data_IF_006304756625
#
_entry.id   IF_006304756625
#
_cell.length_a   1.000
_cell.length_b   1.000
_cell.length_c   1.000
_cell.angle_alpha   90.00
_cell.angle_beta   90.00
_cell.angle_gamma   90.00
#
_symmetry.space_group_name_H-M   'P 1'
#
loop_
_entity.id
_entity.type
_entity.pdbx_description
1 polymer ?
#
# COMPACT_ATOMS: atom_id res chain seq x y z
N UNK A 1 -7.15 14.85 32.78
CA UNK A 1 -8.46 14.38 33.48
C UNK A 1 -8.41 13.63 34.67
N UNK A 2 -6.93 13.33 35.37
CA UNK A 2 -7.33 13.04 36.90
C UNK A 2 -6.84 14.35 37.57
N UNK A 3 -7.11 15.61 37.28
CA UNK A 3 -6.89 16.51 38.16
C UNK A 3 -8.71 17.45 38.17
N UNK A 4 -9.37 17.38 37.02
CA UNK A 4 -10.46 17.37 37.34
C UNK A 4 -10.59 18.92 36.50
N UNK A 5 -9.34 19.33 35.75
CA UNK A 5 -9.81 20.79 35.18
C UNK A 5 -10.32 21.05 33.92
N UNK A 6 -10.57 21.67 33.70
CA UNK A 6 -11.61 21.41 32.44
C UNK A 6 -10.49 21.84 30.94
N UNK A 7 -10.41 20.75 30.12
CA UNK A 7 -9.85 21.00 29.02
C UNK A 7 -9.27 22.06 28.13
N UNK A 8 -10.32 23.09 28.40
CA UNK A 8 -10.56 24.17 27.08
C UNK A 8 -9.43 25.01 28.32
N UNK A 9 -10.03 25.48 29.35
CA UNK A 9 -9.22 26.00 30.69
C UNK A 9 -7.60 25.71 30.23
N UNK A 10 -7.50 24.59 30.41
CA UNK A 10 -6.14 23.76 30.66
C UNK A 10 -5.58 24.25 28.90
N UNK A 11 -6.25 24.10 27.91
CA UNK A 11 -5.39 24.16 26.87
C UNK A 11 -4.92 25.92 27.10
N UNK A 12 -5.92 26.73 26.98
CA UNK A 12 -5.75 28.30 26.90
C UNK A 12 -4.54 28.82 27.52
N UNK A 13 -4.51 27.92 29.42
CA UNK A 13 -3.21 28.50 30.10
C UNK A 13 -1.73 28.08 29.61
N UNK A 14 -2.03 26.64 29.00
CA UNK A 14 -0.66 26.26 28.80
C UNK A 14 -0.11 26.49 27.23
N UNK A 15 -1.07 26.21 26.66
CA UNK A 15 -0.70 26.96 24.72
C UNK A 15 0.61 28.11 24.53
N UNK A 16 1.14 28.25 23.99
CA UNK A 16 2.19 29.38 24.15
C UNK A 16 2.98 28.99 25.35
N UNK A 17 3.02 28.69 26.45
CA UNK A 17 3.81 28.50 27.26
C UNK A 17 4.37 26.80 27.76
N UNK A 18 4.36 26.50 27.01
CA UNK A 18 4.68 24.94 26.88
C UNK A 18 5.84 24.74 27.28
N UNK A 19 7.51 25.40 27.38
CA UNK A 19 8.65 25.33 27.24
C UNK A 19 8.99 26.75 28.97
N UNK A 20 7.87 27.78 28.64
CA UNK A 20 8.11 28.53 30.08
C UNK A 20 8.76 27.90 31.78
N UNK A 21 9.69 28.39 31.82
CA UNK A 21 10.02 27.30 33.18
C UNK A 21 8.95 27.77 34.43
N UNK A 22 8.76 29.06 34.49
CA UNK A 22 7.76 29.37 35.19
C UNK A 22 6.35 29.26 34.95
N UNK A 23 6.10 28.49 34.33
CA UNK A 23 4.26 28.25 34.01
C UNK A 23 4.27 27.11 35.16
N UNK A 24 4.93 26.61 35.71
CA UNK A 24 4.43 25.52 36.71
C UNK A 24 4.62 26.44 38.20
N UNK A 25 5.10 27.40 38.20
CA UNK A 25 4.97 27.97 39.67
C UNK A 25 3.94 28.96 39.71
N UNK A 26 3.28 29.59 38.07
CA UNK A 26 1.65 30.36 37.98
C UNK A 26 0.88 29.37 38.15
N UNK A 27 0.82 28.06 38.00
CA UNK A 27 0.06 26.99 38.40
C UNK A 27 -0.17 26.82 39.66
N UNK A 28 0.82 26.98 40.36
CA UNK A 28 0.84 26.64 41.95
C UNK A 28 -0.26 27.91 42.57
N UNK A 29 0.11 28.61 41.74
CA UNK A 29 0.18 29.77 42.41
C UNK A 29 -2.10 30.28 41.85
N UNK A 30 -2.44 29.53 41.15
CA UNK A 30 -3.62 29.66 40.83
C UNK A 30 -4.81 29.20 41.57
N UNK A 31 -5.65 29.98 42.15
CA UNK A 31 -6.77 29.54 42.84
C UNK A 31 -7.78 28.27 42.14
N UNK A 32 -7.63 27.42 42.61
CA UNK A 32 -8.56 26.51 42.35
C UNK A 32 -8.41 24.69 42.62
N UNK A 33 -9.35 23.69 43.12
CA UNK A 33 -8.91 22.58 43.69
C UNK A 33 -8.33 21.30 42.26
N UNK A 34 -8.68 21.98 40.81
CA UNK A 34 -8.21 21.41 40.18
C UNK A 34 -6.31 21.24 39.85
N UNK A 35 -6.28 22.68 39.95
CA UNK A 35 -4.75 23.33 39.84
C UNK A 35 -3.75 22.84 40.85
N UNK A 36 -4.20 22.80 41.96
CA UNK A 36 -4.01 22.38 43.38
C UNK A 36 -3.13 21.00 43.18
N UNK A 37 -4.61 19.84 43.03
CA UNK A 37 -4.24 18.72 42.82
C UNK A 37 -3.47 18.07 41.16
N UNK A 38 -3.32 19.07 40.55
CA UNK A 38 -2.06 18.83 39.17
C UNK A 38 -0.83 19.15 39.77
N UNK A 39 -0.63 19.82 40.48
CA UNK A 39 0.39 20.49 41.15
C UNK A 39 1.20 18.76 42.54
N UNK A 40 0.31 18.74 43.00
CA UNK A 40 0.62 17.75 43.98
C UNK A 40 1.19 16.51 43.29
N UNK A 41 0.10 16.28 42.48
CA UNK A 41 -0.27 14.14 42.21
C UNK A 41 0.76 14.24 41.00
N UNK A 42 1.18 15.51 40.02
CA UNK A 42 1.47 15.28 38.37
C UNK A 42 2.76 16.01 37.90
N UNK A 43 3.61 16.64 39.01
CA UNK A 43 4.40 17.98 38.89
C UNK A 43 5.64 17.36 38.18
N UNK A 44 6.00 16.50 38.94
CA UNK A 44 6.95 15.46 38.34
C UNK A 44 6.73 15.07 37.23
N UNK A 45 5.54 14.69 36.61
CA UNK A 45 5.78 14.08 35.29
C UNK A 45 5.43 14.97 34.37
N UNK A 46 4.98 16.45 34.94
CA UNK A 46 4.60 17.78 33.63
C UNK A 46 6.33 18.41 33.92
N UNK A 47 7.09 18.30 34.54
CA UNK A 47 8.44 18.31 34.43
C UNK A 47 9.44 18.06 33.85
N UNK A 48 9.13 16.20 33.92
CA UNK A 48 9.88 15.33 32.74
C UNK A 48 9.62 15.98 31.30
N UNK A 49 7.98 15.89 31.08
CA UNK A 49 7.97 15.96 29.63
C UNK A 49 8.01 16.96 29.17
N UNK A 50 8.55 17.97 29.71
CA UNK A 50 8.39 19.76 29.47
C UNK A 50 9.85 19.40 29.29
N UNK A 51 11.38 18.80 30.10
CA UNK A 51 12.26 18.66 29.70
C UNK A 51 12.26 17.58 28.47
N UNK A 52 12.03 17.07 28.00
CA UNK A 52 11.79 16.40 27.44
C UNK A 52 11.64 16.57 25.62
N UNK A 53 10.33 17.55 25.53
CA UNK A 53 10.49 18.86 24.80
C UNK A 53 10.93 19.99 24.44
N UNK A 54 11.74 20.05 25.61
CA UNK A 54 12.87 20.88 25.19
C UNK A 54 14.05 20.49 24.60
N UNK A 55 14.28 18.76 25.15
CA UNK A 55 15.29 18.63 24.49
C UNK A 55 14.98 18.39 23.04
N UNK A 56 13.63 17.90 22.62
CA UNK A 56 13.42 17.66 21.31
C UNK A 56 13.43 19.10 20.42
N UNK A 57 12.90 19.95 20.98
CA UNK A 57 12.50 21.19 20.41
C UNK A 57 14.17 21.95 19.98
N UNK A 58 15.20 21.47 21.23
CA UNK A 58 16.40 21.72 20.97
C UNK A 58 17.37 20.85 19.48
N UNK A 59 16.85 19.39 18.70
CA UNK A 59 17.74 18.78 18.47
C UNK A 59 16.51 19.26 16.89
N UNK A 60 15.39 19.73 17.14
CA UNK A 60 14.84 20.08 15.54
C UNK A 60 15.19 21.63 15.29
N UNK A 61 15.17 22.25 16.37
CA UNK A 61 16.34 23.54 16.32
C UNK A 61 14.77 24.55 15.67
N UNK A 62 13.69 24.16 15.79
CA UNK A 62 12.36 25.19 15.09
C UNK A 62 11.63 24.83 16.47
N UNK A 63 11.15 26.35 16.57
CA UNK A 63 10.24 27.02 17.92
C UNK A 63 8.79 25.72 17.63
N UNK A 64 8.32 25.66 18.81
CA UNK A 64 7.43 24.67 19.13
C UNK A 64 5.75 25.20 18.07
N UNK A 65 5.54 26.63 18.48
CA UNK A 65 4.21 27.03 17.51
C UNK A 65 4.52 26.88 15.87
N UNK A 66 6.13 27.12 15.35
CA UNK A 66 6.45 26.93 14.23
C UNK A 66 6.12 25.10 13.83
N UNK A 67 6.83 24.71 14.85
CA UNK A 67 6.88 22.90 14.56
C UNK A 67 4.70 22.60 14.23
N UNK A 68 3.88 23.10 15.06
CA UNK A 68 2.80 22.26 15.29
C UNK A 68 2.44 22.99 13.55
N UNK A 69 2.90 24.28 13.17
CA UNK A 69 1.82 24.99 12.13
C UNK A 69 2.37 24.07 11.16
N UNK A 70 4.01 23.38 11.02
CA UNK A 70 4.15 22.81 9.72
C UNK A 70 3.59 21.44 10.09
N UNK A 71 3.30 20.88 11.24
CA UNK A 71 2.54 19.51 11.68
C UNK A 71 1.52 19.15 10.75
N UNK A 72 0.87 20.65 11.43
CA UNK A 72 -0.98 20.34 10.56
C UNK A 72 -0.74 20.52 9.42
N UNK A 73 -0.13 21.34 8.63
CA UNK A 73 0.40 21.83 7.28
C UNK A 73 0.35 20.51 6.61
N UNK A 74 1.43 19.40 6.85
CA UNK A 74 1.41 18.47 6.50
C UNK A 74 0.44 17.11 6.89
N UNK A 75 -0.07 17.53 8.25
CA UNK A 75 -1.47 16.39 7.82
C UNK A 75 -2.60 16.58 7.05
N UNK A 76 -3.13 18.01 7.27
CA UNK A 76 -3.93 18.06 5.88
C UNK A 76 -3.28 18.02 4.75
N UNK A 77 -2.40 18.05 4.76
CA UNK A 77 -1.88 17.68 2.84
C UNK A 77 -1.77 16.25 2.66
N UNK A 78 -1.60 15.28 3.83
CA UNK A 78 -1.79 14.09 4.14
C UNK A 78 -3.19 13.31 3.85
N UNK A 79 -4.16 14.08 4.63
CA UNK A 79 -5.53 14.09 4.47
C UNK A 79 -6.14 14.29 3.07
N UNK A 80 -5.87 15.20 2.67
CA UNK A 80 -6.25 15.58 1.61
C UNK A 80 -6.14 14.56 0.64
N UNK A 81 -4.36 14.38 0.30
CA UNK A 81 -4.23 13.34 -0.23
C UNK A 81 -4.88 11.85 -0.69
N UNK A 82 -5.05 11.73 0.82
CA UNK A 82 -5.33 10.24 0.84
C UNK A 82 -7.05 9.96 0.51
N UNK A 83 -7.63 11.42 0.55
CA UNK A 83 -8.96 11.45 0.07
C UNK A 83 -9.24 11.16 -1.05
N UNK A 84 -8.54 11.67 -2.18
CA UNK A 84 -8.26 11.94 -3.15
C UNK A 84 -7.88 10.18 -4.02
N UNK A 85 -6.87 9.81 -3.25
CA UNK A 85 -6.46 8.49 -3.90
C UNK A 85 -7.64 7.94 -4.04
N UNK A 86 -8.55 8.02 -2.46
CA UNK A 86 -9.95 7.21 -2.32
C UNK A 86 -10.42 7.17 -3.47
N UNK A 87 -11.01 8.24 -3.39
CA UNK A 87 -12.32 8.85 -4.65
C UNK A 87 -11.47 8.45 -5.84
N UNK A 88 -9.87 8.52 -6.46
CA UNK A 88 -9.70 7.55 -7.02
C UNK A 88 -9.70 5.82 -8.13
N UNK A 89 -9.82 5.69 -6.83
CA UNK A 89 -9.74 4.07 -6.74
C UNK A 89 -11.02 3.47 -6.74
N UNK A 90 -12.34 4.19 -6.04
CA UNK A 90 -13.65 4.24 -5.94
C UNK A 90 -14.43 4.42 -7.67
N UNK A 91 -14.12 5.43 -8.10
CA UNK A 91 -14.32 6.07 -9.28
C UNK A 91 -13.62 5.20 -10.83
N UNK A 92 -12.62 3.92 -10.07
CA UNK A 92 -12.17 3.26 -11.39
C UNK A 92 -12.94 1.25 -11.14
N UNK A 93 -13.29 1.28 -9.97
CA UNK A 93 -13.34 -0.03 -9.56
C UNK A 93 -14.29 -1.07 -10.76
N UNK A 94 -14.83 -0.11 -10.89
CA UNK A 94 -15.51 -0.79 -12.46
C UNK A 94 -14.62 -1.54 -13.27
N UNK A 95 -13.80 -0.34 -13.57
CA UNK A 95 -12.49 -1.19 -14.72
C UNK A 95 -11.55 -2.39 -14.44
N UNK A 96 -11.69 -2.74 -12.87
CA UNK A 96 -11.26 -3.71 -12.50
C UNK A 96 -12.17 -5.00 -12.54
N UNK A 97 -13.07 -4.93 -12.07
CA UNK A 97 -14.58 -5.89 -12.82
C UNK A 97 -14.26 -6.43 -14.43
N UNK A 98 -14.42 -5.42 -15.06
CA UNK A 98 -14.20 -5.63 -16.49
C UNK A 98 -13.08 -6.37 -17.03
N UNK A 99 -11.98 -6.17 -16.73
CA UNK A 99 -10.54 -6.22 -16.71
C UNK A 99 -11.05 -8.44 -16.06
N UNK A 100 -10.75 -8.27 -14.74
CA UNK A 100 -11.15 -9.30 -14.09
C UNK A 100 -12.34 -10.67 -14.64
N UNK A 101 -12.98 -10.41 -15.28
CA UNK A 101 -13.97 -11.17 -16.29
C UNK A 101 -13.47 -12.03 -17.49
N UNK A 102 -12.42 -11.24 -17.52
CA UNK A 102 -11.13 -12.06 -18.61
C UNK A 102 -10.49 -12.84 -18.20
N UNK A 103 -10.46 -12.97 -17.20
CA UNK A 103 -9.65 -14.14 -15.93
C UNK A 103 -10.29 -15.25 -15.61
N UNK A 104 -11.45 -15.13 -15.84
CA UNK A 104 -12.33 -16.39 -15.17
C UNK A 104 -12.12 -17.95 -15.56
N UNK A 105 -12.37 -18.71 -14.66
CA UNK A 105 -11.72 -19.94 -15.30
C UNK A 105 -10.45 -20.17 -15.18
N UNK A 106 -9.58 -19.86 -14.62
CA UNK A 106 -8.31 -19.69 -14.28
C UNK A 106 -7.65 -20.36 -13.51
N UNK A 107 -8.89 -21.02 -12.62
CA UNK A 107 -7.93 -21.85 -11.04
C UNK A 107 -8.39 -20.59 -9.91
N UNK A 108 -8.64 -19.33 -10.41
CA UNK A 108 -9.38 -18.75 -9.26
C UNK A 108 -10.59 -18.13 -9.52
N UNK A 109 -10.88 -18.03 -7.83
CA UNK A 109 -12.70 -17.84 -7.47
C UNK A 109 -12.70 -16.08 -8.22
N UNK A 110 -13.58 -15.73 -8.73
CA UNK A 110 -13.99 -14.50 -9.84
C UNK A 110 -13.83 -12.98 -8.33
N UNK A 111 -14.44 -13.41 -7.08
CA UNK A 111 -14.12 -12.16 -6.34
C UNK A 111 -12.41 -12.30 -6.06
N UNK A 112 -11.94 -13.52 -5.92
CA UNK A 112 -10.23 -13.32 -5.73
C UNK A 112 -9.68 -12.66 -6.85
N UNK A 113 -10.16 -12.70 -7.98
CA UNK A 113 -9.34 -11.79 -8.81
C UNK A 113 -9.89 -10.51 -8.93
N UNK A 114 -10.74 -9.98 -8.65
CA UNK A 114 -11.35 -8.41 -8.55
C UNK A 114 -10.45 -8.26 -7.41
N UNK A 115 -10.19 -8.68 -6.17
CA UNK A 115 -9.38 -8.58 -5.00
C UNK A 115 -7.76 -7.92 -5.49
N UNK A 116 -7.44 -8.95 -5.75
CA UNK A 116 -5.98 -8.70 -6.15
C UNK A 116 -5.98 -7.30 -7.72
N UNK A 117 -7.00 -7.28 -8.46
CA UNK A 117 -6.97 -6.44 -9.48
C UNK A 117 -7.21 -4.94 -8.49
N UNK A 118 -7.87 -4.94 -7.38
CA UNK A 118 -7.86 -3.90 -6.89
C UNK A 118 -6.54 -3.55 -6.13
N UNK A 119 -5.63 -4.71 -5.66
CA UNK A 119 -4.54 -3.91 -5.08
C UNK A 119 -3.43 -3.46 -6.30
N UNK A 120 -3.72 -4.38 -7.68
CA UNK A 120 -2.92 -3.84 -8.69
C UNK A 120 -3.41 -2.06 -9.20
N UNK A 121 -4.98 -1.67 -8.97
CA UNK A 121 -5.01 -0.52 -9.13
C UNK A 121 -4.75 0.66 -8.06
N UNK A 122 -4.79 -0.16 -6.79
CA UNK A 122 -4.68 1.08 -5.62
C UNK A 122 -2.96 1.27 -6.15
N UNK A 123 -1.80 0.32 -6.46
CA UNK A 123 -0.57 0.30 -6.86
C UNK A 123 -0.70 1.14 -8.30
N UNK A 124 -1.61 1.25 -9.62
CA UNK A 124 -1.62 2.53 -10.24
C UNK A 124 -1.88 4.10 -10.30
N UNK A 125 -2.38 4.11 -8.96
CA UNK A 125 -2.97 5.02 -8.00
C UNK A 125 -1.79 5.98 -7.41
N UNK A 126 -1.16 4.93 -6.58
CA UNK A 126 0.12 6.07 -5.96
C UNK A 126 1.29 6.00 -7.21
N UNK A 127 1.31 5.62 -8.16
CA UNK A 127 2.40 5.50 -9.05
C UNK A 127 1.80 6.19 -10.15
N UNK A 128 1.10 6.91 -10.08
CA UNK A 128 0.25 7.48 -11.49
C UNK A 128 0.51 8.82 -11.57
N UNK A 129 1.29 9.28 -12.31
CA UNK A 129 2.22 10.90 -12.77
C UNK A 129 1.36 11.69 -14.11
N UNK A 130 -0.10 12.20 -13.68
CA UNK A 130 -0.83 12.58 -14.55
C UNK A 130 0.07 13.60 -15.38
N UNK A 131 0.81 14.47 -15.38
CA UNK A 131 1.77 15.30 -15.92
C UNK A 131 2.62 14.55 -16.90
N UNK A 132 2.61 13.54 -17.43
CA UNK A 132 3.30 12.24 -18.26
C UNK A 132 2.17 12.50 -19.42
N UNK A 133 0.80 13.17 -19.30
CA UNK A 133 -0.34 13.38 -20.39
C UNK A 133 -0.73 11.82 -20.75
N UNK A 134 -0.47 10.61 -20.30
CA UNK A 134 -1.51 9.69 -20.52
C UNK A 134 -2.75 9.41 -19.65
N UNK A 135 -3.28 8.67 -20.27
CA UNK A 135 -5.17 8.75 -19.67
C UNK A 135 -4.53 7.45 -18.29
N UNK A 136 -5.28 7.65 -17.48
CA UNK A 136 -5.07 6.94 -16.32
C UNK A 136 -5.40 5.43 -16.63
N UNK A 137 -6.53 5.20 -17.10
CA UNK A 137 -7.28 3.83 -17.41
C UNK A 137 -5.94 3.58 -18.19
N UNK A 138 -5.11 3.69 -18.97
CA UNK A 138 -4.47 3.08 -19.64
C UNK A 138 -3.43 2.56 -19.15
N UNK A 139 -2.47 3.57 -18.07
CA UNK A 139 -1.83 2.82 -16.94
C UNK A 139 -2.10 2.30 -15.82
N UNK A 140 -3.19 2.20 -15.50
CA UNK A 140 -4.27 1.61 -14.47
C UNK A 140 -4.42 -0.26 -14.97
N UNK A 141 -4.59 -0.34 -16.15
CA UNK A 141 -5.17 -1.72 -16.73
C UNK A 141 -3.75 -2.52 -16.98
N UNK A 142 -2.57 -2.20 -17.12
CA UNK A 142 -1.44 -2.58 -17.02
C UNK A 142 -1.12 -3.08 -15.96
N UNK A 143 -1.44 -1.97 -14.65
CA UNK A 143 -1.15 -3.04 -13.35
C UNK A 143 -1.85 -3.82 -12.66
N UNK A 144 -3.22 -3.43 -13.49
CA UNK A 144 -4.71 -4.54 -12.54
C UNK A 144 -4.14 -5.72 -13.41
N UNK A 145 -3.97 -5.91 -14.39
CA UNK A 145 -3.55 -7.11 -15.93
C UNK A 145 -2.32 -7.82 -14.79
N UNK A 146 -1.45 -7.16 -14.34
CA UNK A 146 -0.13 -7.69 -14.05
C UNK A 146 -0.58 -8.49 -12.78
N UNK A 147 -1.28 -7.35 -11.42
CA UNK A 147 -1.31 -8.19 -10.15
C UNK A 147 -2.59 -9.58 -10.31
N UNK A 148 -3.72 -9.50 -10.98
CA UNK A 148 -4.28 -10.84 -11.20
C UNK A 148 -3.84 -11.86 -12.06
N UNK A 149 -2.39 -11.81 -13.34
CA UNK A 149 -1.56 -12.75 -13.60
C UNK A 149 -0.98 -13.55 -12.74
N UNK A 150 0.15 -12.69 -12.05
CA UNK A 150 0.76 -12.62 -11.28
C UNK A 150 0.15 -13.88 -10.04
N UNK A 151 -1.14 -13.01 -9.58
CA UNK A 151 -2.06 -14.18 -8.45
C UNK A 151 -2.40 -15.60 -9.10
N UNK A 152 -2.64 -15.88 -10.53
CA UNK A 152 -3.17 -16.77 -10.71
C UNK A 152 -1.90 -17.65 -10.72
N UNK A 153 -0.97 -16.89 -11.54
CA UNK A 153 0.44 -17.59 -12.24
C UNK A 153 1.16 -18.60 -10.29
N UNK A 154 0.62 -17.69 -8.87
CA UNK A 154 0.92 -18.07 -7.88
C UNK A 154 0.15 -18.40 -7.00
N UNK A 155 -0.96 -18.73 -7.32
CA UNK A 155 -2.00 -19.37 -6.24
C UNK A 155 -2.90 -20.76 -6.79
N UNK A 156 -3.55 -20.24 -8.84
CA UNK A 156 -4.04 -21.02 -9.50
C UNK A 156 -3.77 -22.98 -9.29
N UNK A 157 -2.99 -22.86 -8.80
CA UNK A 157 -2.65 -24.62 -8.94
C UNK A 157 -2.47 -24.76 -7.35
N UNK A 158 -2.88 -26.04 -6.67
CA UNK A 158 -1.92 -26.69 -5.50
C UNK A 158 -1.33 -26.97 -5.17
N UNK A 159 -0.50 -27.78 -6.28
CA UNK A 159 1.00 -27.52 -6.15
C UNK A 159 1.72 -25.90 -6.57
N UNK A 160 2.23 -25.15 -5.75
CA UNK A 160 2.33 -23.89 -6.21
C UNK A 160 3.75 -24.41 -7.35
N UNK A 161 3.65 -23.90 -8.83
CA UNK A 161 4.83 -23.89 -9.67
C UNK A 161 5.70 -21.97 -9.54
N UNK A 162 7.32 -22.20 -9.62
CA UNK A 162 7.47 -20.89 -9.75
C UNK A 162 6.98 -19.73 -11.29
N UNK A 163 6.90 -19.08 -11.03
CA UNK A 163 6.44 -17.79 -12.35
C UNK A 163 7.15 -17.98 -13.91
N UNK A 164 8.49 -18.01 -13.30
CA UNK A 164 8.75 -18.49 -14.68
C UNK A 164 9.28 -20.13 -15.42
N UNK A 165 8.58 -20.70 -14.52
CA UNK A 165 8.35 -22.29 -15.42
C UNK A 165 6.87 -21.67 -15.99
N UNK A 166 5.53 -20.68 -15.39
CA UNK A 166 4.02 -20.71 -16.46
C UNK A 166 4.62 -20.14 -17.61
N UNK A 167 5.62 -18.92 -17.07
CA UNK A 167 6.21 -18.40 -18.82
C UNK A 167 6.64 -19.32 -19.69
N UNK A 168 7.62 -20.24 -19.16
CA UNK A 168 7.77 -21.31 -20.20
C UNK A 168 6.82 -22.20 -20.54
N UNK A 169 5.52 -23.07 -19.54
CA UNK A 169 4.74 -23.53 -20.18
C UNK A 169 4.02 -22.54 -21.44
N UNK A 170 3.44 -21.41 -20.57
CA UNK A 170 3.02 -20.57 -22.04
C UNK A 170 3.45 -20.27 -23.10
N UNK A 171 4.14 -19.97 -23.05
CA UNK A 171 5.45 -19.97 -23.98
C UNK A 171 5.07 -21.41 -25.07
N UNK A 172 5.34 -22.49 -24.44
CA UNK A 172 5.33 -24.10 -25.18
C UNK A 172 4.10 -24.02 -25.59
N UNK A 173 2.93 -23.74 -24.72
CA UNK A 173 1.39 -23.75 -25.00
C UNK A 173 1.01 -23.16 -26.64
N UNK A 174 1.34 -21.71 -26.36
CA UNK A 174 1.19 -21.07 -27.64
C UNK A 174 2.02 -21.07 -29.05
N UNK A 175 3.02 -21.87 -28.50
CA UNK A 175 4.30 -22.22 -30.17
C UNK A 175 3.55 -23.48 -30.54
N UNK A 176 3.06 -24.54 -29.70
CA UNK A 176 1.99 -25.44 -30.27
C UNK A 176 0.91 -25.36 -30.58
N UNK A 177 0.39 -24.57 -30.10
CA UNK A 177 -0.98 -24.01 -31.13
C UNK A 177 -0.69 -23.02 -32.13
N UNK A 178 0.34 -22.50 -32.60
CA UNK A 178 0.91 -21.96 -33.76
C UNK A 178 1.48 -23.07 -34.56
N UNK A 179 2.09 -24.04 -34.09
CA UNK A 179 2.94 -25.45 -35.21
C UNK A 179 1.50 -26.03 -35.36
N UNK A 180 0.53 -26.95 -34.59
CA UNK A 180 -0.51 -27.10 -34.83
C UNK A 180 -1.68 -26.33 -36.39
N UNK A 181 -1.60 -25.04 -36.17
CA UNK A 181 -2.12 -24.54 -37.50
C UNK A 181 -1.36 -24.40 -38.57
N UNK A 182 -0.09 -24.39 -38.90
CA UNK A 182 0.88 -24.46 -39.54
C UNK A 182 0.93 -25.86 -40.04
N UNK A 183 0.95 -27.00 -39.46
CA UNK A 183 1.29 -28.16 -39.72
C UNK A 183 0.01 -28.71 -40.02
N UNK A 184 -1.02 -28.70 -39.04
CA UNK A 184 -2.20 -29.72 -39.45
C UNK A 184 -2.40 -30.52 -38.22
N UNK A 185 -1.21 -30.80 -37.54
CA UNK A 185 -1.12 -31.80 -36.32
C UNK A 185 -0.44 -31.34 -35.03
N UNK A 186 -0.62 -32.17 -34.25
CA UNK A 186 0.42 -31.87 -33.21
C UNK A 186 1.71 -31.80 -33.10
N UNK A 187 2.51 -30.81 -32.87
CA UNK A 187 4.22 -30.81 -33.21
C UNK A 187 4.52 -31.53 -31.90
N UNK A 188 5.84 -32.78 -32.32
CA UNK A 188 6.36 -33.34 -31.34
C UNK A 188 7.35 -32.36 -30.74
N UNK A 189 7.62 -33.32 -29.19
CA UNK A 189 8.62 -32.44 -28.74
C UNK A 189 9.89 -32.24 -29.25
N UNK A 190 10.50 -33.04 -30.24
CA UNK A 190 11.89 -32.24 -31.13
C UNK A 190 11.28 -31.56 -31.92
N UNK A 191 10.54 -31.08 -32.83
CA UNK A 191 9.53 -30.13 -33.25
C UNK A 191 9.44 -28.60 -32.49
N UNK A 192 9.25 -28.71 -31.52
CA UNK A 192 8.80 -28.08 -30.27
C UNK A 192 9.77 -27.51 -29.75
N UNK A 193 11.10 -28.33 -29.29
CA UNK A 193 12.52 -27.99 -28.89
C UNK A 193 13.41 -27.16 -29.70
N UNK A 194 13.17 -27.24 -31.33
CA UNK A 194 13.73 -26.82 -32.53
C UNK A 194 13.18 -25.12 -32.19
N UNK A 195 11.89 -25.34 -32.47
CA UNK A 195 11.21 -23.72 -32.56
C UNK A 195 11.42 -22.85 -31.76
N UNK A 196 11.52 -23.53 -29.77
CA UNK A 196 11.53 -22.99 -29.08
C UNK A 196 13.16 -23.05 -29.09
N UNK A 197 13.46 -23.56 -29.28
CA UNK A 197 15.88 -23.41 -29.19
C UNK A 197 16.21 -23.58 -27.76
N UNK A 198 15.40 -24.57 -27.64
CA UNK A 198 15.52 -25.19 -25.77
C UNK A 198 15.88 -26.72 -26.22
N UNK A 199 16.76 -26.82 -24.69
CA UNK A 199 16.92 -28.62 -25.09
C UNK A 199 15.79 -29.23 -24.65
N UNK A 200 16.10 -30.40 -25.64
CA UNK A 200 14.87 -31.78 -25.70
C UNK A 200 14.21 -32.34 -24.21
N UNK A 201 15.08 -32.51 -23.32
CA UNK A 201 15.07 -32.48 -22.52
C UNK A 201 14.55 -31.71 -21.17
N UNK A 202 14.52 -30.34 -21.16
CA UNK A 202 13.68 -29.20 -20.91
C UNK A 202 12.92 -29.46 -21.15
N UNK A 203 12.39 -29.28 -22.56
CA UNK A 203 10.29 -29.45 -23.21
C UNK A 203 9.85 -30.86 -22.73
N UNK A 204 10.31 -31.70 -22.74
CA UNK A 204 9.66 -33.23 -22.18
C UNK A 204 9.26 -32.62 -20.78
N UNK A 205 10.29 -32.11 -19.35
CA UNK A 205 10.06 -32.12 -18.23
C UNK A 205 9.00 -30.80 -18.44
N UNK A 206 8.95 -29.65 -18.80
CA UNK A 206 7.78 -28.78 -18.91
C UNK A 206 6.62 -29.52 -19.38
N UNK A 207 6.74 -29.95 -20.37
CA UNK A 207 5.48 -31.10 -21.11
C UNK A 207 4.93 -31.44 -20.06
N UNK A 208 5.49 -32.56 -18.79
CA UNK A 208 4.88 -33.12 -17.65
C UNK A 208 4.71 -32.54 -16.69
N UNK A 209 5.00 -31.23 -16.18
CA UNK A 209 4.64 -30.53 -15.50
C UNK A 209 3.38 -29.33 -16.07
N UNK A 210 3.25 -29.35 -17.03
CA UNK A 210 2.37 -28.81 -17.58
C UNK A 210 0.86 -29.11 -17.60
N UNK A 211 0.98 -30.58 -17.65
CA UNK A 211 -0.13 -31.61 -17.47
C UNK A 211 -0.71 -31.43 -15.78
N UNK A 212 -1.93 -30.68 -15.62
CA UNK A 212 -2.63 -30.91 -14.46
C UNK A 212 -2.70 -32.69 -14.03
N UNK A 213 -2.74 -32.83 -13.00
CA UNK A 213 -2.72 -33.81 -12.43
C UNK A 213 -4.32 -34.43 -12.09
#
# INVERSE_FOLDING_TARGET
DAARINRREFIDEYRGYELDPAWLDRMAAKAGRGWQALIEKSRDKVEDLRSEMAKIGQYVGVDISEFRRIVNQVQKGEKEARQAKKEMVEANLRLVISIAKKYTNRGLQFLDLIQEGNIGLMKAVDKFEYRRGYKFSTYATWWIRQAITRSIADQARTIRIPVHMIETINKLVRTGRQMLHEIGREPTPEELAEKLQMPLEKVRKVMKIAKEP
#
